data_IF_114037371091
#
_entry.id   IF_114037371091
#
_cell.length_a   1.000
_cell.length_b   1.000
_cell.length_c   1.000
_cell.angle_alpha   90.00
_cell.angle_beta   90.00
_cell.angle_gamma   90.00
#
_symmetry.space_group_name_H-M   'P 1'
#
loop_
_entity.id
_entity.type
_entity.pdbx_description
1 polymer ?
#
# COMPACT_ATOMS: atom_id res chain seq x y z
N UNK A 1 -11.36 -2.69 16.53
CA UNK A 1 -9.82 -2.38 15.91
C UNK A 1 -9.54 -1.37 17.17
N UNK A 2 -8.11 -1.03 17.37
CA UNK A 2 -7.59 -0.20 18.56
C UNK A 2 -6.34 0.60 17.32
N UNK A 3 -6.76 1.91 17.49
CA UNK A 3 -5.73 2.42 16.65
C UNK A 3 -4.96 3.04 17.91
N UNK A 4 -3.51 3.08 17.32
CA UNK A 4 -2.54 3.47 18.66
C UNK A 4 -2.28 5.60 18.79
N UNK A 5 -2.53 6.20 19.04
CA UNK A 5 -2.21 7.83 19.14
C UNK A 5 -1.36 8.28 18.23
N UNK A 6 -0.08 7.76 18.18
CA UNK A 6 1.39 7.76 18.23
C UNK A 6 1.43 7.75 16.60
N UNK A 7 0.82 6.79 16.22
CA UNK A 7 1.03 6.78 14.80
C UNK A 7 -0.50 7.09 13.88
N UNK A 8 -2.04 7.06 14.73
CA UNK A 8 -2.99 7.71 13.97
C UNK A 8 -3.92 8.94 14.64
N UNK A 9 -4.27 9.40 14.32
CA UNK A 9 -5.56 10.71 14.70
C UNK A 9 -7.05 10.20 14.35
N UNK A 10 -8.18 10.52 15.11
CA UNK A 10 -9.09 10.63 14.16
C UNK A 10 -8.96 11.58 13.54
N UNK A 11 -10.25 11.58 12.74
CA UNK A 11 -10.28 12.77 11.26
C UNK A 11 -11.48 11.87 10.65
N UNK A 12 -12.57 13.23 10.48
CA UNK A 12 -13.31 13.15 9.81
C UNK A 12 -13.45 13.25 8.53
N UNK A 13 -13.21 12.05 7.41
CA UNK A 13 -13.18 12.50 5.91
C UNK A 13 -14.99 12.64 5.73
N UNK A 14 -14.84 13.54 4.42
CA UNK A 14 -16.27 13.19 3.48
C UNK A 14 -15.91 12.03 2.20
N UNK A 15 -17.05 11.29 2.57
CA UNK A 15 -17.03 10.28 1.79
C UNK A 15 -16.38 10.75 0.37
N UNK A 16 -16.66 11.39 -0.55
CA UNK A 16 -16.04 12.02 -1.43
C UNK A 16 -14.34 11.80 -1.41
N UNK A 17 -14.22 12.22 -0.42
CA UNK A 17 -12.06 12.12 -0.22
C UNK A 17 -12.11 10.51 -0.37
N UNK A 18 -12.44 9.93 0.39
CA UNK A 18 -12.27 8.67 0.89
C UNK A 18 -12.71 7.64 -0.65
N UNK A 19 -13.50 8.52 -2.00
CA UNK A 19 -13.74 7.86 -3.14
C UNK A 19 -12.66 8.56 -3.65
N UNK A 20 -11.95 9.22 -3.68
CA UNK A 20 -11.16 9.72 -4.30
C UNK A 20 -9.61 9.16 -3.76
N UNK A 21 -9.67 8.60 -2.92
CA UNK A 21 -8.12 7.47 -2.17
C UNK A 21 -8.24 6.97 -2.78
N UNK A 22 -9.14 5.81 -2.83
CA UNK A 22 -9.70 4.47 -3.55
C UNK A 22 -8.95 4.75 -4.60
N UNK A 23 -9.90 5.83 -5.87
CA UNK A 23 -9.43 5.58 -7.28
C UNK A 23 -7.96 6.09 -7.75
N UNK A 24 -7.44 7.11 -6.72
CA UNK A 24 -5.94 7.22 -6.78
C UNK A 24 -5.19 5.70 -6.69
N UNK A 25 -5.56 5.33 -5.46
CA UNK A 25 -5.27 3.28 -5.73
C UNK A 25 -5.24 2.54 -6.94
N UNK A 26 -6.36 2.75 -7.01
CA UNK A 26 -6.94 1.96 -8.45
C UNK A 26 -6.28 2.49 -9.71
N UNK A 27 -5.85 3.93 -9.69
CA UNK A 27 -4.78 4.03 -10.61
C UNK A 27 -3.64 3.55 -10.61
N UNK A 28 -3.00 4.01 -9.64
CA UNK A 28 -1.54 3.14 -9.58
C UNK A 28 -1.79 1.40 -9.75
N UNK A 29 -2.85 0.53 -9.33
CA UNK A 29 -2.97 -0.64 -9.68
C UNK A 29 -2.98 -0.60 -11.34
N UNK A 30 -3.67 0.02 -11.90
CA UNK A 30 -3.81 0.47 -13.82
C UNK A 30 -2.72 0.68 -14.32
N UNK A 31 -1.83 1.35 -13.49
CA UNK A 31 -0.56 2.14 -14.32
C UNK A 31 0.72 0.75 -14.24
N UNK A 32 0.48 0.15 -12.99
CA UNK A 32 1.20 -1.21 -13.21
C UNK A 32 0.48 -2.38 -14.19
N UNK A 33 -0.36 -2.44 -14.65
CA UNK A 33 -1.06 -3.58 -14.82
C UNK A 33 -0.61 -3.01 -16.64
N UNK A 34 -0.19 -2.09 -17.13
CA UNK A 34 -0.84 -1.86 -18.30
C UNK A 34 0.88 -1.60 -18.80
N UNK A 35 2.21 -1.95 -18.52
CA UNK A 35 3.13 -1.47 -18.65
C UNK A 35 4.34 -2.81 -18.34
N UNK A 36 5.31 -3.32 -19.22
CA UNK A 36 6.36 -4.58 -19.36
C UNK A 36 7.55 -4.00 -18.85
N UNK A 37 7.86 -2.89 -17.55
CA UNK A 37 8.66 -2.69 -17.44
C UNK A 37 9.11 -2.76 -15.88
N UNK A 38 9.74 -4.18 -15.09
CA UNK A 38 9.69 -4.40 -14.15
C UNK A 38 9.14 -3.60 -12.75
N UNK A 39 10.56 -2.05 -13.14
CA UNK A 39 10.68 -1.46 -12.19
C UNK A 39 9.24 -0.58 -11.84
N UNK A 40 8.89 -0.16 -12.43
CA UNK A 40 7.11 0.56 -12.86
C UNK A 40 5.86 -0.29 -12.75
N UNK A 41 6.41 -1.73 -12.66
CA UNK A 41 5.64 -2.74 -12.55
C UNK A 41 5.30 -2.54 -10.79
N UNK A 42 6.51 -2.85 -10.35
CA UNK A 42 6.74 -2.57 -8.60
C UNK A 42 6.30 -1.74 -8.05
N UNK A 43 6.91 -0.55 -8.53
CA UNK A 43 6.70 0.81 -7.93
C UNK A 43 5.23 1.05 -8.29
N UNK A 44 4.62 1.08 -8.92
CA UNK A 44 3.02 1.36 -9.07
C UNK A 44 2.35 0.47 -8.29
N UNK A 45 2.70 -0.93 -8.27
CA UNK A 45 2.24 -2.32 -7.42
C UNK A 45 2.16 -1.44 -5.86
N UNK A 46 3.57 -1.17 -5.01
CA UNK A 46 3.66 -0.77 -3.86
C UNK A 46 2.75 0.75 -3.56
N UNK A 47 2.85 1.44 -4.46
CA UNK A 47 2.30 2.68 -4.54
C UNK A 47 0.59 2.38 -4.39
N UNK A 48 0.20 1.49 -5.03
CA UNK A 48 -1.57 1.23 -5.11
C UNK A 48 -1.78 0.65 -3.59
N UNK A 49 -0.59 -0.31 -3.11
CA UNK A 49 -1.06 -0.92 -2.00
C UNK A 49 -0.65 -0.09 -0.80
N UNK A 50 0.24 0.81 -0.70
CA UNK A 50 0.08 2.18 0.33
C UNK A 50 -1.07 3.10 0.55
N UNK A 51 -1.67 3.30 -1.03
CA UNK A 51 -3.12 4.18 -1.29
C UNK A 51 -3.86 3.32 -0.71
N UNK A 52 -4.03 2.38 -0.86
CA UNK A 52 -5.59 1.28 -0.26
C UNK A 52 -5.39 0.91 1.06
N UNK A 53 -4.14 1.17 1.62
CA UNK A 53 -4.30 0.87 3.17
C UNK A 53 -4.97 2.19 3.26
N UNK A 54 -4.38 3.45 3.41
CA UNK A 54 -5.13 4.71 3.52
C UNK A 54 -6.11 4.89 3.48
N UNK A 55 -6.92 4.72 1.89
CA UNK A 55 -8.30 4.20 1.88
C UNK A 55 -8.82 3.15 3.45
N UNK A 56 -8.27 2.90 3.70
CA UNK A 56 -9.00 1.99 4.69
C UNK A 56 -8.79 2.27 5.76
N UNK A 57 -8.08 2.78 6.34
CA UNK A 57 -7.81 3.47 7.36
C UNK A 57 -8.46 4.70 7.85
N UNK A 58 -9.09 5.36 6.49
CA UNK A 58 -9.90 6.72 6.20
C UNK A 58 -11.40 6.32 6.43
N UNK A 59 -11.39 4.80 5.92
CA UNK A 59 -12.96 4.35 6.20
C UNK A 59 -13.35 4.00 7.91
N UNK A 60 -12.32 3.67 8.44
CA UNK A 60 -12.61 3.40 9.84
C UNK A 60 -12.34 5.04 10.56
N UNK A 61 -12.13 6.24 10.41
CA UNK A 61 -12.63 7.66 10.98
C UNK A 61 -10.85 7.75 11.32
N UNK A 62 -9.67 7.42 10.71
CA UNK A 62 -8.50 7.41 11.14
C UNK A 62 -7.67 7.77 10.06
N UNK A 63 -6.83 8.62 10.52
CA UNK A 63 -5.82 8.95 8.92
C UNK A 63 -4.14 8.63 10.29
N UNK A 64 -3.71 8.50 9.58
CA UNK A 64 -1.90 8.05 9.38
C UNK A 64 -1.39 9.49 9.91
N UNK A 65 -0.38 9.30 10.80
CA UNK A 65 0.64 10.43 11.00
C UNK A 65 1.81 10.23 9.86
N UNK A 66 2.29 11.23 9.41
CA UNK A 66 3.76 11.15 8.66
C UNK A 66 4.70 11.36 9.38
N UNK A 67 4.75 10.10 10.25
CA UNK A 67 6.03 9.73 11.35
C UNK A 67 7.16 8.94 10.37
N UNK A 68 8.24 8.35 10.98
CA UNK A 68 8.90 7.98 10.41
C UNK A 68 8.58 6.14 10.27
N UNK A 69 8.16 5.33 9.83
CA UNK A 69 7.76 4.13 9.46
C UNK A 69 6.30 3.88 9.22
N UNK A 70 5.44 4.67 9.26
CA UNK A 70 4.19 5.17 8.95
C UNK A 70 3.47 4.34 7.78
N UNK A 71 4.36 4.05 6.86
CA UNK A 71 4.16 2.70 5.93
C UNK A 71 4.13 1.21 6.30
N UNK A 72 5.21 0.82 8.06
CA UNK A 72 4.67 -0.32 8.99
C UNK A 72 3.19 -0.06 9.13
N UNK A 73 3.24 0.41 9.36
CA UNK A 73 1.57 1.32 10.51
C UNK A 73 0.54 1.13 8.95
N UNK A 74 0.47 1.58 7.85
CA UNK A 74 -0.29 1.54 7.15
C UNK A 74 -0.33 -0.03 6.84
N UNK A 75 0.21 -0.58 6.64
CA UNK A 75 0.26 -2.37 6.62
C UNK A 75 0.06 -3.25 7.49
N UNK A 76 0.26 -2.74 8.38
CA UNK A 76 -0.15 -3.26 10.00
C UNK A 76 -1.56 -3.20 9.75
N UNK A 77 -2.33 -2.17 10.04
CA UNK A 77 -3.86 -1.49 9.87
C UNK A 77 -4.92 -2.35 8.32
N UNK A 78 -4.04 -2.57 7.73
CA UNK A 78 -4.51 -2.93 6.31
C UNK A 78 -4.40 -4.62 6.63
N UNK A 79 -3.59 -5.10 6.81
CA UNK A 79 -3.51 -6.60 7.78
C UNK A 79 -4.81 -6.73 8.32
N UNK A 80 -5.27 -5.97 9.75
CA UNK A 80 -5.86 -6.44 10.14
C UNK A 80 -7.31 -5.85 10.07
N UNK A 81 -7.96 -5.11 9.41
CA UNK A 81 -8.89 -4.62 8.71
C UNK A 81 -9.51 -5.75 7.90
N UNK A 82 -8.39 -6.45 6.70
CA UNK A 82 -8.79 -6.89 5.95
C UNK A 82 -9.01 -9.09 6.37
N UNK A 83 -8.15 -9.24 7.77
CA UNK A 83 -7.88 -10.25 8.24
C UNK A 83 -6.99 -11.42 7.64
N UNK A 84 -5.54 -10.43 6.94
CA UNK A 84 -5.07 -11.01 6.05
C UNK A 84 -3.02 -10.82 6.60
N UNK A 85 -2.67 -11.36 7.35
CA UNK A 85 -1.19 -11.32 7.49
C UNK A 85 -0.49 -11.48 6.63
N UNK A 86 -0.94 -11.69 5.22
CA UNK A 86 0.17 -11.74 4.23
C UNK A 86 1.00 -10.28 3.79
N UNK A 87 -0.35 -9.36 4.02
CA UNK A 87 -0.13 -7.82 3.90
C UNK A 87 0.94 -7.50 4.10
N UNK A 88 0.83 -7.87 5.71
CA UNK A 88 2.16 -7.25 6.73
C UNK A 88 3.15 -7.85 6.12
N UNK A 89 3.69 -8.79 5.85
CA UNK A 89 4.81 -10.05 5.34
C UNK A 89 5.04 -9.32 4.08
N UNK A 90 4.38 -9.47 2.90
CA UNK A 90 4.92 -8.95 1.50
C UNK A 90 4.69 -7.79 1.83
N UNK A 91 3.97 -6.50 2.32
CA UNK A 91 4.09 -5.45 1.96
C UNK A 91 5.08 -5.02 3.01
N UNK A 92 5.67 -5.28 3.88
CA UNK A 92 7.15 -5.30 4.69
C UNK A 92 8.27 -5.73 3.60
N UNK A 93 8.50 -6.74 2.75
CA UNK A 93 9.15 -6.99 1.78
C UNK A 93 9.22 -5.98 0.97
N UNK A 94 8.37 -5.74 0.23
CA UNK A 94 7.95 -4.38 -0.80
C UNK A 94 8.46 -3.17 -0.39
N UNK A 95 8.27 -2.55 0.96
CA UNK A 95 9.17 -1.50 1.53
C UNK A 95 10.48 -1.59 1.86
N UNK A 96 10.87 -2.76 2.13
CA UNK A 96 12.18 -2.86 2.11
C UNK A 96 12.93 -2.91 0.92
N UNK A 97 12.66 -3.36 -0.49
CA UNK A 97 12.86 -3.41 -1.77
C UNK A 97 12.73 -1.81 -1.92
N UNK A 98 11.75 -1.40 -1.75
CA UNK A 98 11.59 0.30 -2.59
C UNK A 98 12.65 0.96 -1.85
N UNK A 99 12.94 0.54 -0.17
CA UNK A 99 13.66 1.32 0.16
C UNK A 99 15.57 1.24 -0.20
N UNK A 100 15.79 0.12 -0.09
CA UNK A 100 17.09 -0.50 -1.07
C UNK A 100 16.98 0.59 -1.91
N UNK A 101 15.54 0.38 -3.25
CA UNK A 101 16.16 0.86 -4.25
C UNK A 101 16.58 2.70 -4.28
N UNK A 102 15.78 3.34 -3.21
CA UNK A 102 15.86 5.04 -3.19
C UNK A 102 17.72 5.06 -2.66
N UNK A 103 17.93 4.50 -1.49
CA UNK A 103 19.18 4.45 -0.74
C UNK A 103 20.41 3.98 -1.32
N UNK A 104 20.47 2.95 -1.89
CA UNK A 104 21.74 2.16 -2.16
C UNK A 104 21.49 1.84 -3.55
N UNK A 105 21.22 2.76 -4.51
CA UNK A 105 21.88 3.28 -5.99
C UNK A 105 21.08 2.04 -6.86
N UNK A 106 19.70 1.76 -6.61
CA UNK A 106 18.48 1.27 -7.10
C UNK A 106 18.58 -0.09 -6.97
N UNK A 107 17.32 -0.96 -7.29
CA UNK A 107 17.17 -2.43 -7.88
C UNK A 107 16.97 -2.88 -8.67
N UNK A 108 17.59 -4.16 -8.88
CA UNK A 108 17.08 -5.22 -9.76
C UNK A 108 16.05 -5.91 -9.02
N UNK A 109 14.52 -5.72 -9.60
CA UNK A 109 13.50 -5.99 -9.58
C UNK A 109 13.18 -6.99 -10.95
N UNK A 110 13.06 -8.31 -10.85
CA UNK A 110 13.28 -9.14 -11.59
C UNK A 110 11.47 -9.10 -12.68
N UNK A 111 11.96 -9.70 -13.92
CA UNK A 111 10.24 -9.50 -14.22
C UNK A 111 9.31 -10.49 -13.23
N UNK A 112 9.73 -11.80 -13.39
CA UNK A 112 9.10 -12.49 -12.18
C UNK A 112 8.82 -11.89 -10.77
N UNK A 113 9.48 -11.26 -10.01
CA UNK A 113 9.07 -10.90 -8.76
C UNK A 113 8.02 -9.81 -8.88
N UNK A 114 8.22 -8.91 -10.06
CA UNK A 114 7.50 -7.37 -10.48
C UNK A 114 5.86 -8.21 -10.43
N UNK A 115 5.58 -9.55 -11.13
CA UNK A 115 4.38 -9.56 -11.56
C UNK A 115 3.80 -10.40 -10.40
N UNK A 116 4.88 -11.21 -9.51
CA UNK A 116 4.36 -12.19 -8.18
C UNK A 116 4.05 -10.60 -7.41
N UNK A 117 4.23 -9.64 -7.02
CA UNK A 117 3.97 -8.52 -6.41
C UNK A 117 2.26 -7.50 -7.14
N UNK A 118 2.55 -7.72 -8.32
CA UNK A 118 1.05 -7.13 -8.65
C UNK A 118 0.11 -7.70 -8.55
N UNK A 119 0.55 -9.46 -8.88
CA UNK A 119 -1.05 -10.46 -8.44
C UNK A 119 -0.91 -10.50 -7.35
N UNK A 120 0.09 -10.17 -6.34
CA UNK A 120 -0.56 -10.03 -4.64
C UNK A 120 -1.17 -8.89 -4.56
N UNK A 121 -1.14 -7.67 -5.00
CA UNK A 121 -1.97 -6.62 -4.65
C UNK A 121 -3.07 -6.60 -5.57
N UNK A 122 -2.88 -7.28 -6.69
CA UNK A 122 -4.75 -7.39 -7.33
C UNK A 122 -5.28 -8.24 -6.32
N UNK A 123 -4.44 -9.81 -5.77
CA UNK A 123 -5.15 -10.22 -4.76
C UNK A 123 -5.82 -9.88 -3.50
N UNK A 124 -5.00 -7.97 -2.75
CA UNK A 124 -5.42 -7.07 -1.79
C UNK A 124 -6.83 -6.70 -2.42
N UNK A 125 -6.48 -5.57 -3.72
CA UNK A 125 -7.79 -5.23 -4.40
C UNK A 125 -9.19 -5.84 -4.44
N UNK A 126 -8.83 -7.33 -4.60
CA UNK A 126 -10.51 -8.12 -4.39
C UNK A 126 -11.14 -8.25 -2.90
N UNK A 127 -10.69 -7.99 -2.34
CA UNK A 127 -11.38 -7.66 -0.69
C UNK A 127 -11.84 -6.88 -0.16
N UNK A 128 -11.60 -5.98 -1.01
CA UNK A 128 -12.08 -4.41 -0.59
C UNK A 128 -13.05 -4.06 -1.80
#
# INVERSE_FOLDING_TARGET
MHFQEEFYHKFKFEESQVKDYFRSAKSSLEIAGKVDIPEVIFKFSYDALIKLGITLIAREGYKTRSTTGHHIKILEAMSRILKDEEIETVGNMMRRQRNMDLYNGGIIVTEKESREYLNFVRGVFRKV
#
